data_IF_477019873427
#
_entry.id   IF_477019873427
#
_cell.length_a   1.000
_cell.length_b   1.000
_cell.length_c   1.000
_cell.angle_alpha   90.00
_cell.angle_beta   90.00
_cell.angle_gamma   90.00
#
_symmetry.space_group_name_H-M   'P 1'
#
loop_
_entity.id
_entity.type
_entity.pdbx_description
1 polymer ?
#
# COMPACT_ATOMS: atom_id res chain seq x y z
N UNK A 1 10.65 -10.72 13.91
CA UNK A 1 10.47 -9.37 12.86
C UNK A 1 9.42 -10.17 11.23
N UNK A 2 8.99 -11.28 11.39
CA UNK A 2 7.84 -11.19 10.33
C UNK A 2 6.29 -10.75 10.96
N UNK A 3 6.21 -10.44 11.84
CA UNK A 3 4.86 -10.06 12.65
C UNK A 3 4.77 -8.53 11.75
N UNK A 4 5.25 -7.65 11.18
CA UNK A 4 5.15 -6.52 11.09
C UNK A 4 4.56 -5.96 9.85
N UNK A 5 5.35 -6.83 9.17
CA UNK A 5 4.67 -6.67 7.48
C UNK A 5 3.21 -7.15 7.58
N UNK A 6 3.21 -8.76 8.13
CA UNK A 6 1.42 -9.22 7.48
C UNK A 6 0.43 -7.95 8.47
N UNK A 7 0.74 -7.69 9.54
CA UNK A 7 -0.21 -6.49 10.06
C UNK A 7 -0.81 -5.37 9.55
N UNK A 8 0.48 -4.79 8.62
CA UNK A 8 -0.26 -3.86 7.01
C UNK A 8 -0.79 -4.07 6.31
N UNK A 9 -1.23 -5.57 6.03
CA UNK A 9 -1.72 -6.04 5.01
C UNK A 9 -3.27 -6.50 5.21
N UNK A 10 -3.41 -5.95 6.07
CA UNK A 10 -5.25 -5.85 6.99
C UNK A 10 -5.67 -3.99 7.01
N UNK A 11 -4.89 -3.05 6.30
CA UNK A 11 -5.25 -1.74 6.82
C UNK A 11 -5.84 -1.44 4.96
N UNK A 12 -6.96 -1.45 5.51
CA UNK A 12 -8.00 -1.05 4.11
C UNK A 12 -7.23 -2.30 3.00
N UNK A 13 -8.33 -1.66 1.75
CA UNK A 13 -7.83 -2.49 0.70
C UNK A 13 -6.52 -2.37 -0.35
N UNK A 14 -5.90 -3.16 -0.59
CA UNK A 14 -4.24 -2.85 -1.18
C UNK A 14 -5.12 -2.41 -2.87
N UNK A 15 -5.94 -2.92 -3.22
CA UNK A 15 -6.22 -2.49 -4.46
C UNK A 15 -7.52 -2.25 -5.04
N UNK A 16 -7.39 -0.97 -5.23
CA UNK A 16 -8.99 -0.09 -5.75
C UNK A 16 -9.71 -1.31 -6.15
N UNK A 17 -9.35 -1.99 -7.43
CA UNK A 17 -10.24 -2.50 -8.13
C UNK A 17 -11.06 -3.61 -7.20
N UNK A 18 -10.69 -4.21 -5.66
CA UNK A 18 -11.39 -4.98 -4.85
C UNK A 18 -12.19 -4.17 -3.98
N UNK A 19 -12.25 -2.56 -4.09
CA UNK A 19 -13.29 -2.09 -3.50
C UNK A 19 -14.73 -1.89 -3.76
N UNK A 20 -15.41 -2.44 -2.81
CA UNK A 20 -16.71 -2.85 -2.93
C UNK A 20 -17.72 -1.53 -3.89
N UNK A 21 -17.47 -0.32 -2.93
CA UNK A 21 -17.65 0.49 -3.34
C UNK A 21 -16.79 1.84 -4.08
N UNK A 22 -16.84 0.99 -5.39
CA UNK A 22 -16.12 2.18 -6.03
C UNK A 22 -16.57 3.32 -7.05
N UNK A 23 -17.71 3.10 -6.84
CA UNK A 23 -18.26 4.13 -7.52
C UNK A 23 -18.63 5.97 -6.75
N UNK A 24 -18.49 5.70 -5.18
CA UNK A 24 -18.31 6.79 -4.44
C UNK A 24 -17.01 6.99 -4.40
N UNK A 25 -16.63 8.26 -4.39
CA UNK A 25 -15.34 8.75 -3.93
C UNK A 25 -14.49 8.80 -2.73
N UNK A 26 -15.92 9.07 -1.71
CA UNK A 26 -16.01 9.11 -0.48
C UNK A 26 -15.15 7.61 -0.22
N UNK A 27 -15.69 6.28 -0.53
CA UNK A 27 -15.31 5.30 -0.04
C UNK A 27 -13.34 5.09 -0.46
N UNK A 28 -13.18 5.65 -1.75
CA UNK A 28 -11.73 5.74 -2.00
C UNK A 28 -10.78 6.57 -1.21
N UNK A 29 -12.06 7.61 -0.63
CA UNK A 29 -10.93 8.38 0.41
C UNK A 29 -10.48 8.18 1.86
N UNK A 30 -11.80 7.99 2.03
CA UNK A 30 -11.66 6.82 3.07
C UNK A 30 -10.48 5.71 3.81
N UNK A 31 -10.60 4.73 2.52
CA UNK A 31 -9.29 4.18 2.46
C UNK A 31 -8.20 4.77 2.30
N UNK A 32 -8.12 5.47 1.23
CA UNK A 32 -6.43 6.30 1.78
C UNK A 32 -6.13 6.73 2.82
N UNK A 33 -7.34 7.44 3.42
CA UNK A 33 -7.11 8.32 5.06
C UNK A 33 -6.53 7.12 6.13
N UNK A 34 -7.60 5.77 6.10
CA UNK A 34 -7.33 4.70 7.04
C UNK A 34 -5.66 4.12 6.64
N UNK A 35 -5.25 4.02 5.58
CA UNK A 35 -3.87 3.68 4.79
C UNK A 35 -2.74 4.64 5.26
N UNK A 36 -2.98 5.82 4.71
CA UNK A 36 -2.32 7.03 5.22
C UNK A 36 -1.82 6.73 7.02
N UNK A 37 -3.11 6.90 7.79
CA UNK A 37 -2.80 6.74 9.11
C UNK A 37 -1.82 6.27 9.72
N UNK A 38 -1.63 4.86 9.01
CA UNK A 38 -0.36 3.54 9.53
C UNK A 38 0.60 3.23 8.52
N UNK A 39 1.38 5.01 7.63
CA UNK A 39 2.49 5.00 7.10
C UNK A 39 1.92 4.15 5.62
N UNK A 40 0.94 3.53 5.34
CA UNK A 40 0.84 3.22 3.84
C UNK A 40 0.57 4.07 2.63
N UNK A 41 1.65 4.17 2.28
CA UNK A 41 1.67 5.64 1.28
C UNK A 41 1.29 5.21 0.00
N UNK A 42 1.21 3.88 -0.74
CA UNK A 42 1.06 2.72 -1.50
C UNK A 42 -0.19 2.29 -1.80
N UNK A 43 -0.42 2.54 -2.36
CA UNK A 43 -2.09 2.01 -2.99
C UNK A 43 -1.88 1.38 -4.58
N UNK A 44 -2.39 0.16 -5.09
CA UNK A 44 -2.62 -0.03 -6.35
C UNK A 44 -4.01 -0.04 -7.02
N UNK A 45 -3.97 0.53 -8.14
CA UNK A 45 -5.75 0.27 -9.12
C UNK A 45 -5.16 -0.56 -10.10
N UNK A 46 -5.46 -1.50 -10.09
CA UNK A 46 -5.07 -2.33 -10.99
C UNK A 46 -3.11 -2.31 -11.42
N UNK A 47 -2.85 -2.14 -12.34
CA UNK A 47 -1.49 -1.98 -12.77
C UNK A 47 -1.10 -0.45 -12.55
N UNK A 48 -2.04 0.37 -11.53
CA UNK A 48 -1.24 1.75 -11.55
C UNK A 48 -0.87 1.42 -10.29
N UNK A 49 0.11 2.63 -10.08
CA UNK A 49 0.42 2.37 -7.97
C UNK A 49 0.45 4.23 -8.01
N UNK A 50 -0.93 4.28 -7.05
CA UNK A 50 -0.93 5.74 -6.59
C UNK A 50 -0.25 5.71 -5.30
N UNK A 51 0.83 7.04 -5.32
CA UNK A 51 1.54 6.92 -3.86
C UNK A 51 0.57 8.76 -3.55
N UNK A 52 0.62 8.70 -2.12
CA UNK A 52 0.63 9.62 -1.41
C UNK A 52 1.78 10.12 -0.41
N UNK A 53 1.84 11.17 -0.41
CA UNK A 53 3.08 12.23 -0.32
C UNK A 53 2.98 12.05 1.63
N UNK A 54 3.97 11.40 2.57
CA UNK A 54 3.82 11.60 3.39
C UNK A 54 4.43 13.06 4.39
N UNK A 55 5.26 13.72 3.26
CA UNK A 55 5.97 15.28 3.92
C UNK A 55 6.85 14.81 5.15
N UNK A 56 7.27 13.41 5.32
CA UNK A 56 8.59 12.86 6.26
C UNK A 56 8.93 11.92 5.37
N UNK A 57 10.05 11.42 5.98
CA UNK A 57 11.07 10.05 5.78
C UNK A 57 10.48 9.02 6.19
N UNK A 58 10.25 7.96 5.73
CA UNK A 58 9.61 6.40 5.92
C UNK A 58 10.98 5.50 5.86
N UNK A 59 10.93 4.85 6.62
CA UNK A 59 12.21 3.48 6.24
C UNK A 59 11.90 2.41 5.62
N UNK A 60 11.40 2.77 4.36
CA UNK A 60 10.74 1.22 3.50
C UNK A 60 11.30 1.30 2.40
N UNK A 61 12.70 2.09 1.86
CA UNK A 61 13.51 2.18 0.68
C UNK A 61 14.94 1.12 1.56
N UNK A 62 15.02 0.51 2.44
CA UNK A 62 15.97 -0.25 2.87
C UNK A 62 16.76 -1.38 2.01
N UNK A 63 17.94 -1.81 2.20
CA UNK A 63 18.41 -2.81 1.33
C UNK A 63 17.55 -4.44 1.66
N UNK A 64 17.28 -4.69 2.71
CA UNK A 64 16.46 -5.08 2.72
C UNK A 64 14.80 -5.95 2.30
N UNK A 65 14.45 -4.53 2.09
CA UNK A 65 12.98 -4.22 1.45
C UNK A 65 13.26 -4.12 0.36
N UNK A 66 14.45 -3.75 -0.50
CA UNK A 66 14.56 -4.01 -2.10
C UNK A 66 15.29 -5.34 -2.59
N UNK A 67 16.08 -6.02 -1.98
CA UNK A 67 15.94 -7.33 -1.97
C UNK A 67 14.82 -8.22 -1.84
N UNK A 68 13.96 -7.89 -1.05
CA UNK A 68 12.87 -8.68 -0.74
C UNK A 68 11.31 -8.73 -2.12
N UNK A 69 12.08 -7.16 -2.75
CA UNK A 69 11.06 -6.85 -3.64
C UNK A 69 11.65 -6.69 -5.47
N UNK A 70 12.86 -7.29 -5.43
CA UNK A 70 13.45 -7.67 -6.45
C UNK A 70 13.21 -9.13 -7.14
N UNK A 71 12.62 -8.98 -8.13
CA UNK A 71 12.35 -10.36 -9.11
C UNK A 71 11.03 -11.20 -8.64
N UNK A 72 9.92 -10.15 -7.56
CA UNK A 72 8.57 -11.02 -7.41
C UNK A 72 7.89 -10.41 -8.01
N UNK A 73 6.77 -11.48 -8.09
CA UNK A 73 5.60 -10.59 -8.33
C UNK A 73 4.80 -9.92 -7.99
N UNK A 74 4.45 -8.54 -8.75
CA UNK A 74 3.67 -7.02 -7.51
C UNK A 74 2.45 -8.12 -7.05
N UNK A 75 1.39 -8.89 -7.30
CA UNK A 75 0.47 -9.55 -6.42
C UNK A 75 0.86 -10.44 -5.27
N UNK A 76 1.98 -10.44 -4.80
CA UNK A 76 2.73 -11.52 -3.92
C UNK A 76 2.71 -10.28 -3.36
N UNK A 77 3.65 -9.37 -3.26
CA UNK A 77 3.79 -8.05 -2.25
C UNK A 77 2.98 -7.02 -2.27
N UNK A 78 2.60 -6.38 -0.74
CA UNK A 78 1.84 -4.92 -1.02
C UNK A 78 2.88 -3.87 -1.54
N UNK A 79 1.95 -2.91 -2.04
CA UNK A 79 1.82 -1.95 -2.61
C UNK A 79 3.59 -0.90 -2.46
N UNK A 80 4.23 -1.76 -3.44
CA UNK A 80 5.37 -0.40 -2.96
C UNK A 80 6.42 0.02 -4.67
N UNK A 81 6.86 0.44 -4.64
CA UNK A 81 7.90 1.02 -5.83
C UNK A 81 9.18 0.72 -5.90
#
# INVERSE_FOLDING_TARGET
>A
MENELTKRDHIGVQDFVLLEDYEHPEAFVENLKKRFTENLIYTYIGPVLVSVNPYHQLDIYNDEIIQTYRNVNFYELPPHM
#
